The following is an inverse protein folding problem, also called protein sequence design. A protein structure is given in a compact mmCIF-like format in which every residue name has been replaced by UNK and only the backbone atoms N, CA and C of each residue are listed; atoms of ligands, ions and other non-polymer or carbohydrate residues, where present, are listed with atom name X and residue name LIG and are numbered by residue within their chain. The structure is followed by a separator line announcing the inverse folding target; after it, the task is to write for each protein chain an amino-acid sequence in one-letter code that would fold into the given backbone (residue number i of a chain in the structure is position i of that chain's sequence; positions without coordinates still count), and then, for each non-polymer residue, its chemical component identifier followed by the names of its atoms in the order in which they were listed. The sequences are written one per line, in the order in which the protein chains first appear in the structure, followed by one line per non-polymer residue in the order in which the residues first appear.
data_IF_652774812517
#
_entry.id   IF_652774812517
#
_cell.length_a   1.000
_cell.length_b   1.000
_cell.length_c   1.000
_cell.angle_alpha   90.00
_cell.angle_beta   90.00
_cell.angle_gamma   90.00
#
_symmetry.space_group_name_H-M   'P 1'
#
loop_
_entity.id
_entity.type
_entity.pdbx_description
1 polymer ?
#
# COMPACT_ATOMS: atom_id res chain seq x y z
N UNK A 1 9.87 -12.14 9.99
CA UNK A 1 9.57 -10.90 8.79
C UNK A 1 7.92 -11.09 7.86
N UNK A 2 6.93 -10.45 8.40
CA UNK A 2 5.76 -10.28 7.29
C UNK A 2 6.10 -10.12 6.23
N UNK A 3 6.28 -10.60 5.29
CA UNK A 3 6.30 -10.16 4.23
C UNK A 3 5.30 -9.87 3.29
N UNK A 4 5.23 -8.18 2.81
CA UNK A 4 4.31 -7.78 2.08
C UNK A 4 3.38 -8.63 1.17
N UNK A 5 1.92 -9.03 0.96
CA UNK A 5 1.61 -10.14 0.29
C UNK A 5 0.39 -9.09 -0.71
N UNK A 6 0.05 -9.84 -2.02
CA UNK A 6 -1.10 -8.95 -2.94
C UNK A 6 -2.16 -9.56 -1.94
N UNK A 7 -3.06 -8.65 -1.71
CA UNK A 7 -4.33 -8.57 -0.65
C UNK A 7 -4.24 -7.89 0.45
N UNK A 8 -3.04 -7.76 0.97
CA UNK A 8 -3.09 -7.16 2.32
C UNK A 8 -3.27 -5.55 2.96
N UNK A 9 -3.96 -5.31 3.58
CA UNK A 9 -4.20 -3.57 3.92
C UNK A 9 -3.04 -3.12 4.59
N UNK A 10 -2.96 -2.18 3.48
CA UNK A 10 -1.60 -1.29 4.12
C UNK A 10 -2.31 0.02 3.98
N UNK A 11 -0.90 1.03 4.95
CA UNK A 11 -1.52 2.74 5.18
C UNK A 11 -0.04 3.35 4.43
N UNK A 12 -0.36 4.47 3.75
CA UNK A 12 0.60 5.48 3.38
C UNK A 12 -0.02 6.85 3.80
N UNK A 13 1.20 7.62 3.35
CA UNK A 13 0.68 9.03 3.94
C UNK A 13 0.60 9.39 2.38
N UNK A 14 -0.34 10.34 1.69
CA UNK A 14 -0.06 10.85 0.56
C UNK A 14 -0.59 12.50 1.18
N UNK A 15 -0.03 13.45 0.29
CA UNK A 15 -0.29 14.81 1.00
C UNK A 15 -0.57 15.17 2.01
N UNK A 16 -0.13 14.61 3.53
CA UNK A 16 0.29 14.89 4.25
C UNK A 16 -1.17 14.47 5.01
N UNK A 17 -1.58 13.53 4.48
CA UNK A 17 -2.84 12.47 4.61
C UNK A 17 -2.66 11.09 5.13
N UNK A 18 -2.87 10.14 6.00
CA UNK A 18 -3.13 8.84 6.13
C UNK A 18 -3.99 8.14 5.11
N UNK A 19 -3.79 7.20 4.53
CA UNK A 19 -4.30 6.74 3.40
C UNK A 19 -4.83 5.19 3.72
N UNK A 20 -5.59 4.44 3.84
CA UNK A 20 -5.86 3.02 3.75
C UNK A 20 -5.80 2.58 2.49
N UNK A 21 -5.11 1.46 2.29
CA UNK A 21 -5.19 1.12 0.61
C UNK A 21 -4.65 -0.71 1.28
N UNK A 22 -5.34 -0.90 -0.10
CA UNK A 22 -4.71 -2.49 -0.20
C UNK A 22 -3.98 -3.07 -1.49
N UNK A 23 -2.90 -4.00 -1.46
CA UNK A 23 -1.68 -3.81 -2.30
C UNK A 23 -2.54 -5.04 -3.27
N UNK A 24 -2.56 -4.66 -4.62
CA UNK A 24 -2.90 -5.11 -5.77
C UNK A 24 -1.63 -5.56 -6.97
N UNK A 25 -0.56 -5.05 -6.37
CA UNK A 25 0.29 -5.74 -6.96
C UNK A 25 2.09 -5.58 -6.20
N UNK A 26 2.94 -6.13 -6.79
CA UNK A 26 4.12 -6.19 -6.45
C UNK A 26 5.09 -5.83 -7.14
N UNK A 27 6.48 -5.43 -7.12
CA UNK A 27 7.75 -5.34 -7.62
C UNK A 27 8.78 -5.17 -7.30
N UNK A 28 10.02 -5.61 -7.86
CA UNK A 28 11.43 -5.84 -7.08
C UNK A 28 11.64 -4.70 -5.86
N UNK A 29 10.89 -3.07 -6.23
CA UNK A 29 11.40 -2.29 -5.20
C UNK A 29 10.27 -1.63 -4.83
N UNK A 30 9.13 -2.06 -5.34
CA UNK A 30 7.66 -1.23 -4.97
C UNK A 30 6.29 -1.73 -5.26
N UNK A 31 5.42 -1.80 -4.65
CA UNK A 31 4.05 -2.25 -4.25
C UNK A 31 3.16 -0.90 -4.96
N UNK A 32 1.89 -2.05 -6.10
CA UNK A 32 0.94 -0.75 -6.04
C UNK A 32 -0.09 -1.26 -5.07
N UNK A 33 -0.40 0.00 -4.84
CA UNK A 33 -1.89 -0.20 -3.32
C UNK A 33 -2.84 0.90 -4.79
N UNK A 34 -3.86 -0.24 -4.06
CA UNK A 34 -5.27 0.58 -4.62
C UNK A 34 -6.14 0.80 -3.58
N UNK A 35 -6.66 2.26 -3.32
CA UNK A 35 -6.98 2.87 -2.38
C UNK A 35 -8.06 3.43 -2.83
N UNK A 36 -9.30 4.22 -1.58
CA UNK A 36 -10.06 5.11 -1.81
C UNK A 36 -10.91 4.50 -3.18
N UNK A 37 -12.49 5.26 -2.74
CA UNK A 37 -13.97 4.25 -3.33
C UNK A 37 -13.82 4.77 -5.29
N UNK A 38 -12.68 5.04 -5.79
CA UNK A 38 -12.65 4.84 -7.07
C UNK A 38 -11.66 4.28 -8.11
N UNK A 39 -10.98 3.47 -6.89
CA UNK A 39 -9.91 2.41 -7.34
C UNK A 39 -8.92 3.25 -7.85
N UNK A 40 -8.58 3.87 -6.79
CA UNK A 40 -6.87 4.69 -7.59
C UNK A 40 -6.21 4.10 -7.04
N UNK A 41 -5.06 4.06 -8.10
CA UNK A 41 -3.80 2.91 -7.94
C UNK A 41 -2.39 4.09 -7.93
N UNK A 42 -1.68 3.60 -6.47
CA UNK A 42 -0.69 4.58 -6.41
C UNK A 42 0.54 3.26 -6.32
N UNK A 43 1.20 3.63 -6.91
CA UNK A 43 2.88 2.59 -6.87
C UNK A 43 4.07 3.76 -5.43
N UNK A 44 4.36 2.57 -4.79
CA UNK A 44 4.95 3.34 -3.36
C UNK A 44 6.05 2.62 -2.98
N UNK A 45 7.27 3.38 -2.95
CA UNK A 45 8.30 2.20 -2.13
C UNK A 45 7.95 1.09 -1.06
N UNK A 46 8.78 0.48 -0.69
CA UNK A 46 8.24 -0.11 0.59
C UNK A 46 8.80 0.53 1.97
N UNK A 47 9.21 1.79 2.15
CA UNK A 47 9.80 2.31 2.92
C UNK A 47 8.47 3.63 2.77
N UNK A 48 7.37 3.71 2.19
CA UNK A 48 6.45 4.20 1.99
C UNK A 48 4.96 3.81 2.56
N UNK A 49 4.99 2.33 2.95
CA UNK A 49 4.04 1.88 2.98
C UNK A 49 3.92 1.28 4.85
N UNK A 50 3.16 1.05 5.56
CA UNK A 50 3.22 0.94 6.95
C UNK A 50 2.02 -0.60 6.82
N UNK A 51 2.35 -1.95 6.61
CA UNK A 51 1.15 -3.07 7.04
C UNK A 51 0.32 -2.82 8.42
N UNK A 52 -0.95 -2.85 8.63
CA UNK A 52 -1.63 -2.75 9.44
C UNK A 52 -1.31 -4.16 9.87
N UNK A 53 -0.94 -4.96 10.72
CA UNK A 53 -0.46 -5.95 11.49
C UNK A 53 -2.24 -6.22 11.75
N UNK A 54 -2.63 -7.12 11.67
CA UNK A 54 -3.77 -7.76 12.08
C UNK A 54 -3.93 -9.15 12.59
#
# INVERSE_FOLDING_TARGET
MSELAIGDAVVFTKNGKIVDGKIIGLKDNSVIVEYGKRNKKVELKYDEVTQTQS
#
